data_IF_370082889975
#
_entry.id   IF_370082889975
#
_cell.length_a   1.000
_cell.length_b   1.000
_cell.length_c   1.000
_cell.angle_alpha   90.00
_cell.angle_beta   90.00
_cell.angle_gamma   90.00
#
_symmetry.space_group_name_H-M   'P 1'
#
loop_
_entity.id
_entity.type
_entity.pdbx_description
1 polymer ?
#
# COMPACT_ATOMS: atom_id res chain seq x y z
N UNK A 1 -9.97 -12.66 7.10
CA UNK A 1 -9.19 -12.29 5.69
C UNK A 1 -10.26 -11.32 4.85
N UNK A 2 -10.71 -10.54 5.55
CA UNK A 2 -11.46 -10.03 4.15
C UNK A 2 -11.58 -8.73 4.16
N UNK A 3 -10.25 -8.14 4.58
CA UNK A 3 -10.21 -6.46 5.13
C UNK A 3 -9.50 -6.02 4.00
N UNK A 4 -8.99 -6.65 3.40
CA UNK A 4 -7.93 -5.85 1.75
C UNK A 4 -8.69 -5.66 0.95
N UNK A 5 -10.20 -5.63 0.55
CA UNK A 5 -10.98 -5.20 -0.40
C UNK A 5 -11.97 -4.45 -0.18
N UNK A 6 -11.99 -3.61 1.20
CA UNK A 6 -12.66 -2.13 1.31
C UNK A 6 -11.75 -1.05 1.15
N UNK A 7 -11.72 -0.13 1.35
CA UNK A 7 -11.22 1.10 1.03
C UNK A 7 -11.02 1.45 2.73
N UNK A 8 -9.81 2.40 3.43
CA UNK A 8 -9.66 2.65 4.47
C UNK A 8 -9.14 4.41 4.19
N UNK A 9 -9.20 4.86 5.14
CA UNK A 9 -8.91 6.36 5.13
C UNK A 9 -7.85 6.34 6.73
N UNK A 10 -7.08 7.30 6.89
CA UNK A 10 -5.84 6.99 7.42
C UNK A 10 -5.29 8.92 7.96
N UNK A 11 -5.71 9.21 9.28
CA UNK A 11 -4.92 10.70 9.51
C UNK A 11 -3.31 10.33 9.85
N UNK A 12 -2.70 11.16 9.15
CA UNK A 12 -1.40 11.12 9.43
C UNK A 12 -0.67 12.00 10.63
N UNK A 13 -1.41 13.07 10.29
CA UNK A 13 -1.11 14.61 11.31
C UNK A 13 -1.20 15.79 10.78
N UNK A 14 -0.48 16.50 11.59
CA UNK A 14 -0.46 18.23 11.41
C UNK A 14 0.56 18.65 10.98
N UNK A 15 1.02 19.50 9.94
CA UNK A 15 2.01 20.30 9.73
C UNK A 15 1.83 21.81 10.04
N UNK A 16 2.51 22.63 10.39
CA UNK A 16 2.81 23.78 10.65
C UNK A 16 2.19 24.33 11.88
N UNK A 17 1.60 23.15 12.93
CA UNK A 17 1.30 23.26 14.15
C UNK A 17 2.64 23.20 15.58
N UNK A 18 2.19 23.55 16.62
CA UNK A 18 3.70 22.79 17.69
C UNK A 18 3.36 21.61 17.74
N UNK A 19 4.42 20.66 17.83
CA UNK A 19 4.33 18.98 17.63
C UNK A 19 5.47 18.68 18.64
N UNK A 20 6.34 19.41 19.01
CA UNK A 20 7.17 19.19 20.09
C UNK A 20 6.66 18.91 21.52
N UNK A 21 7.54 18.39 22.54
CA UNK A 21 7.19 18.11 23.52
C UNK A 21 7.35 19.51 24.48
N UNK A 22 6.55 19.81 25.48
CA UNK A 22 6.53 20.96 26.62
C UNK A 22 5.40 21.57 26.05
N UNK A 23 5.55 22.93 26.26
CA UNK A 23 4.68 24.22 25.97
C UNK A 23 4.57 24.92 25.02
N UNK A 24 3.55 25.48 24.13
CA UNK A 24 4.26 27.04 23.19
C UNK A 24 2.64 27.26 23.58
N UNK A 25 2.60 29.04 23.53
CA UNK A 25 1.40 29.62 23.49
C UNK A 25 1.02 30.34 22.35
N UNK A 26 1.24 29.29 21.16
CA UNK A 26 0.79 30.13 19.70
C UNK A 26 -0.79 29.57 18.97
N UNK A 27 -1.05 30.60 18.38
CA UNK A 27 -1.91 30.26 17.38
C UNK A 27 -1.27 30.15 15.90
N UNK A 28 -0.97 29.30 15.52
CA UNK A 28 -0.72 29.09 14.11
C UNK A 28 -0.89 29.68 13.24
N UNK A 29 -0.94 30.81 12.32
CA UNK A 29 -1.06 30.83 11.05
C UNK A 29 -1.57 30.11 10.17
N UNK A 30 -1.11 29.29 9.33
CA UNK A 30 -1.07 28.47 8.50
C UNK A 30 -0.96 26.72 9.18
N UNK A 31 -1.84 25.73 8.84
CA UNK A 31 -1.62 24.44 9.13
C UNK A 31 -2.23 23.46 7.88
N UNK A 32 -1.37 22.70 7.73
CA UNK A 32 -1.74 21.34 6.86
C UNK A 32 -1.97 19.89 7.16
N UNK A 33 -3.38 19.61 7.77
CA UNK A 33 -3.53 18.24 7.78
C UNK A 33 -3.00 17.48 6.66
N UNK A 34 -2.56 15.99 7.31
CA UNK A 34 -2.38 14.86 6.12
C UNK A 34 -2.99 13.49 6.38
N UNK A 35 -3.65 12.81 5.14
CA UNK A 35 -4.20 11.59 5.24
C UNK A 35 -4.21 10.98 3.66
N UNK A 36 -4.38 10.12 4.25
CA UNK A 36 -4.22 8.85 2.78
C UNK A 36 -6.03 8.36 2.89
N UNK A 37 -6.28 7.64 1.76
CA UNK A 37 -7.22 6.92 1.10
C UNK A 37 -6.61 5.61 0.50
N UNK A 38 -6.64 4.37 1.22
CA UNK A 38 -6.08 3.08 0.15
C UNK A 38 -7.68 2.62 -0.70
N UNK A 39 -7.32 2.69 -1.94
CA UNK A 39 -8.00 2.20 -3.07
C UNK A 39 -7.98 1.13 -2.92
N UNK A 40 -9.41 0.65 -3.55
CA UNK A 40 -9.65 -0.52 -3.76
C UNK A 40 -10.66 -0.88 -5.49
N UNK A 41 -10.92 -2.08 -6.23
CA UNK A 41 -11.07 -2.04 -7.15
C UNK A 41 -12.33 -1.34 -7.53
N UNK A 42 -12.44 -0.89 -8.84
CA UNK A 42 -13.23 0.18 -9.31
C UNK A 42 -13.25 1.54 -8.85
N UNK A 43 -12.78 1.96 -8.19
CA UNK A 43 -11.86 3.37 -7.49
C UNK A 43 -11.34 4.09 -8.50
N UNK A 44 -11.83 5.18 -9.09
CA UNK A 44 -10.91 5.22 -9.58
C UNK A 44 -10.36 7.11 -9.14
N UNK A 45 -8.69 7.07 -8.59
CA UNK A 45 -8.21 8.33 -8.14
C UNK A 45 -8.52 9.35 -8.45
N UNK A 46 -8.94 9.79 -9.41
CA UNK A 46 -9.62 11.71 -9.87
C UNK A 46 -10.62 11.23 -9.55
N UNK A 47 -11.95 10.34 -9.68
CA UNK A 47 -12.77 10.33 -8.86
C UNK A 47 -12.94 10.45 -7.13
N UNK A 48 -12.07 10.05 -7.12
CA UNK A 48 -11.78 10.20 -5.36
C UNK A 48 -11.63 11.37 -5.34
N UNK A 49 -10.64 11.64 -5.44
CA UNK A 49 -9.72 13.11 -5.48
C UNK A 49 -11.23 13.98 -5.19
N UNK A 50 -11.60 14.76 -6.51
CA UNK A 50 -12.87 15.49 -6.74
C UNK A 50 -14.04 15.16 -5.68
N UNK A 51 -14.63 13.89 -5.17
CA UNK A 51 -15.36 13.80 -4.23
C UNK A 51 -14.88 14.29 -2.77
N UNK A 52 -13.04 13.96 -2.35
CA UNK A 52 -12.51 14.68 -1.06
C UNK A 52 -12.47 16.01 -1.16
N UNK A 53 -12.43 16.38 -2.33
CA UNK A 53 -12.32 18.05 -2.70
C UNK A 53 -13.37 18.57 -2.31
N UNK A 54 -14.40 18.30 -3.02
CA UNK A 54 -15.88 18.62 -2.76
C UNK A 54 -16.60 18.55 -1.38
N UNK A 55 -16.01 17.72 -0.59
CA UNK A 55 -16.50 17.30 0.66
C UNK A 55 -16.01 18.47 1.26
N UNK A 56 -15.05 18.32 1.38
CA UNK A 56 -14.15 19.19 2.71
C UNK A 56 -14.38 20.93 2.14
N UNK A 57 -14.61 20.93 0.56
CA UNK A 57 -14.99 22.43 0.82
C UNK A 57 -16.20 22.86 1.00
N UNK A 58 -16.79 21.89 0.96
CA UNK A 58 -18.56 21.89 1.50
C UNK A 58 -18.55 22.04 3.20
N UNK A 59 -17.59 20.96 3.70
CA UNK A 59 -17.29 20.96 4.96
C UNK A 59 -16.83 22.58 5.85
N UNK A 60 -15.87 22.97 4.80
CA UNK A 60 -15.30 24.57 4.89
C UNK A 60 -16.28 25.56 5.04
N UNK A 61 -17.06 25.82 4.18
CA UNK A 61 -17.92 26.39 4.17
C UNK A 61 -18.80 26.92 5.22
N UNK A 62 -19.37 25.61 5.85
CA UNK A 62 -20.56 25.42 6.86
C UNK A 62 -19.83 25.84 8.69
N UNK A 63 -18.74 25.86 8.17
CA UNK A 63 -18.06 26.81 9.58
C UNK A 63 -18.19 28.09 9.50
N UNK A 64 -18.38 28.81 8.26
CA UNK A 64 -18.72 30.25 8.67
C UNK A 64 -17.30 31.15 8.78
N UNK A 65 -16.01 30.36 8.54
CA UNK A 65 -14.93 30.70 8.91
C UNK A 65 -14.59 31.76 8.03
N UNK A 66 -13.81 33.30 8.67
CA UNK A 66 -13.03 34.12 7.44
C UNK A 66 -11.69 33.43 7.01
N UNK A 67 -11.10 32.17 7.58
CA UNK A 67 -10.22 31.36 6.78
C UNK A 67 -10.01 30.74 4.76
N UNK A 68 -9.06 30.53 4.93
CA UNK A 68 -9.22 29.85 3.53
C UNK A 68 -9.01 28.46 4.01
N UNK A 69 -9.52 27.63 2.69
CA UNK A 69 -8.91 26.32 2.53
C UNK A 69 -8.39 25.98 1.04
N UNK A 70 -7.12 24.80 0.95
CA UNK A 70 -6.68 24.45 -0.33
C UNK A 70 -6.47 22.95 -0.25
N UNK A 71 -7.41 21.95 -0.82
CA UNK A 71 -6.87 20.72 -0.86
C UNK A 71 -6.39 20.36 -1.81
N UNK A 72 -5.22 19.51 -1.83
CA UNK A 72 -4.46 18.71 -2.79
C UNK A 72 -4.16 17.50 -2.97
N UNK A 73 -3.91 16.80 -3.68
CA UNK A 73 -3.59 15.40 -4.25
C UNK A 73 -2.13 15.24 -4.88
N UNK A 74 -1.05 14.64 -4.01
CA UNK A 74 -0.07 14.50 -4.81
C UNK A 74 -0.23 13.45 -5.65
N UNK A 75 -0.13 12.24 -5.48
CA UNK A 75 0.14 10.83 -5.88
C UNK A 75 -1.35 9.63 -5.63
N UNK A 76 -2.09 9.91 -6.59
CA UNK A 76 -3.04 8.68 -6.71
C UNK A 76 -2.59 7.26 -7.40
N UNK A 77 -2.87 6.13 -7.05
CA UNK A 77 -2.46 5.19 -7.71
C UNK A 77 -3.74 4.30 -7.72
N UNK A 78 -4.23 3.82 -8.70
CA UNK A 78 -4.85 2.18 -8.64
C UNK A 78 -4.55 1.56 -8.35
N UNK A 79 -5.57 0.78 -7.51
CA UNK A 79 -5.81 -0.12 -6.71
C UNK A 79 -4.76 -1.82 -8.42
N UNK A 80 -4.01 -2.64 -7.74
CA UNK A 80 -4.12 -3.56 -8.70
C UNK A 80 -4.35 -4.87 -8.10
N UNK A 81 -4.78 -6.02 -9.23
CA UNK A 81 -4.96 -7.38 -9.45
C UNK A 81 -4.28 -8.12 -10.47
N UNK A 82 -4.74 -9.42 -10.20
CA UNK A 82 -3.30 -10.34 -11.02
C UNK A 82 -4.34 -11.28 -11.09
N UNK A 83 -4.26 -12.38 -12.06
CA UNK A 83 -5.00 -13.81 -12.23
C UNK A 83 -3.79 -14.73 -11.85
N UNK A 84 -3.98 -15.10 -10.67
CA UNK A 84 -3.19 -16.26 -9.70
C UNK A 84 -3.30 -17.39 -10.33
N UNK A 85 -3.86 -17.70 -11.56
CA UNK A 85 -3.68 -19.08 -12.11
C UNK A 85 -3.00 -19.53 -13.46
N UNK A 86 -2.05 -18.08 -13.67
CA UNK A 86 -1.01 -18.29 -14.56
C UNK A 86 0.24 -18.50 -13.91
N UNK A 87 1.11 -19.22 -15.16
CA UNK A 87 2.20 -20.32 -14.79
C UNK A 87 3.08 -19.78 -13.45
N UNK A 88 3.51 -18.55 -13.58
CA UNK A 88 4.59 -18.20 -12.65
C UNK A 88 3.91 -17.79 -11.16
N UNK A 89 2.50 -18.00 -10.91
CA UNK A 89 1.59 -18.49 -9.36
C UNK A 89 1.99 -19.70 -9.29
N UNK A 90 1.58 -20.23 -10.52
CA UNK A 90 1.80 -22.29 -10.25
C UNK A 90 3.30 -22.13 -9.46
N UNK A 91 4.08 -22.02 -10.51
CA UNK A 91 5.73 -22.32 -10.09
C UNK A 91 6.12 -21.81 -8.54
N UNK A 92 5.57 -20.81 -8.46
CA UNK A 92 5.54 -20.13 -6.71
C UNK A 92 4.74 -21.06 -5.89
N UNK A 93 3.95 -21.43 -6.26
CA UNK A 93 3.51 -22.12 -5.19
C UNK A 93 4.34 -23.51 -4.50
N UNK A 94 4.69 -24.23 -6.37
CA UNK A 94 5.58 -25.20 -6.06
C UNK A 94 6.97 -24.86 -4.67
N UNK A 95 7.36 -23.95 -5.47
CA UNK A 95 8.16 -23.26 -4.79
C UNK A 95 8.64 -23.11 -3.47
N UNK A 96 7.21 -22.29 -3.03
CA UNK A 96 6.82 -22.52 -1.41
C UNK A 96 6.78 -23.77 -0.97
N UNK A 97 6.19 -24.24 -1.33
CA UNK A 97 5.83 -25.92 -0.66
C UNK A 97 7.34 -26.43 -0.65
N UNK A 98 8.46 -26.61 -1.32
CA UNK A 98 9.48 -26.96 -1.45
C UNK A 98 10.25 -26.45 -0.87
N UNK A 99 10.51 -25.10 -0.28
CA UNK A 99 11.17 -24.39 0.52
C UNK A 99 10.65 -24.32 2.49
N UNK A 100 9.25 -24.41 2.25
CA UNK A 100 8.44 -23.82 3.70
C UNK A 100 8.05 -25.62 4.06
N UNK A 101 7.61 -26.58 3.49
CA UNK A 101 6.60 -27.31 3.67
C UNK A 101 5.23 -27.14 3.49
N UNK A 102 4.71 -26.06 3.29
CA UNK A 102 3.22 -25.44 3.15
C UNK A 102 2.80 -25.21 2.39
N UNK A 103 1.39 -25.32 1.73
CA UNK A 103 0.89 -24.86 0.24
C UNK A 103 0.94 -23.29 0.70
N UNK A 104 1.05 -22.51 -0.22
CA UNK A 104 0.95 -21.27 -0.06
C UNK A 104 -0.25 -20.73 -0.17
N UNK A 105 -1.04 -19.78 0.88
CA UNK A 105 -2.08 -18.66 0.74
C UNK A 105 -1.78 -17.99 -0.36
N UNK A 106 -3.12 -17.79 -1.52
CA UNK A 106 -2.88 -16.55 -2.28
C UNK A 106 -3.64 -15.20 -1.17
N UNK A 107 -2.64 -14.16 -1.57
CA UNK A 107 -3.27 -12.90 -0.26
C UNK A 107 -3.59 -11.94 -1.03
N UNK A 108 -4.23 -10.91 -0.86
CA UNK A 108 -4.19 -9.50 -1.52
C UNK A 108 -3.40 -8.82 -0.35
N UNK A 109 -2.32 -8.02 -0.22
CA UNK A 109 -1.82 -6.78 0.65
C UNK A 109 -2.45 -5.43 1.06
N UNK A 110 -2.65 -4.80 1.59
CA UNK A 110 -3.20 -3.03 1.58
C UNK A 110 -2.25 -2.07 1.29
N UNK A 111 -0.97 -2.50 1.16
CA UNK A 111 0.64 -1.65 0.58
C UNK A 111 0.24 -1.35 -0.90
N UNK A 112 1.20 -0.34 -1.23
CA UNK A 112 0.82 0.08 -3.03
C UNK A 112 2.12 0.08 -2.91
N UNK A 113 1.99 -0.46 -4.44
CA UNK A 113 3.49 -0.66 -5.05
C UNK A 113 3.17 -0.07 -6.70
N UNK A 114 2.95 1.05 -6.94
CA UNK A 114 2.50 1.52 -7.86
C UNK A 114 2.92 1.75 -9.82
N UNK A 115 4.24 0.65 -9.46
CA UNK A 115 5.13 0.32 -10.60
C UNK A 115 4.18 -0.78 -10.55
N UNK A 116 4.11 -1.82 -10.17
CA UNK A 116 3.20 -3.18 -10.51
C UNK A 116 2.35 -2.92 -11.67
N UNK A 117 1.38 -2.15 -11.89
CA UNK A 117 0.36 -1.62 -12.70
C UNK A 117 0.86 -1.25 -14.08
N UNK A 118 2.15 -0.08 -13.49
CA UNK A 118 2.70 0.25 -15.30
C UNK A 118 3.67 -1.11 -15.88
N UNK A 119 4.37 -1.96 -14.92
CA UNK A 119 5.12 -2.91 -15.45
C UNK A 119 4.49 -3.91 -16.51
N UNK A 120 2.96 -4.11 -15.70
CA UNK A 120 1.41 -4.95 -16.50
C UNK A 120 1.51 -4.42 -17.78
N UNK A 121 0.92 -3.33 -17.75
CA UNK A 121 0.66 -2.90 -18.55
C UNK A 121 1.31 -2.05 -20.13
N UNK A 122 2.57 -1.86 -19.74
CA UNK A 122 4.26 -1.52 -20.74
C UNK A 122 4.59 -3.01 -21.57
N UNK A 123 4.66 -4.17 -20.54
CA UNK A 123 5.21 -5.36 -20.81
C UNK A 123 3.81 -6.36 -21.51
N UNK A 124 2.45 -5.98 -20.92
CA UNK A 124 1.71 -7.06 -21.18
C UNK A 124 2.34 -8.64 -20.93
N UNK A 125 2.74 -8.13 -19.88
CA UNK A 125 3.00 -9.37 -18.85
C UNK A 125 2.25 -9.60 -17.40
N UNK A 126 2.04 -11.33 -17.32
CA UNK A 126 1.49 -10.72 -15.79
C UNK A 126 2.44 -10.94 -14.79
N UNK A 127 2.16 -10.14 -13.72
CA UNK A 127 3.15 -9.91 -12.57
C UNK A 127 2.67 -10.51 -11.41
N UNK A 128 3.51 -11.11 -10.98
CA UNK A 128 3.46 -11.54 -9.23
C UNK A 128 4.26 -10.71 -8.50
N UNK A 129 4.12 -10.39 -7.35
CA UNK A 129 4.56 -10.44 -5.88
C UNK A 129 4.85 -11.42 -5.03
N UNK A 130 6.20 -11.98 -4.85
CA UNK A 130 6.86 -12.60 -3.88
C UNK A 130 7.22 -12.30 -3.11
N UNK A 131 6.27 -12.19 -1.96
CA UNK A 131 7.17 -11.86 -0.63
C UNK A 131 8.20 -12.52 0.18
N UNK A 132 9.32 -12.05 0.76
CA UNK A 132 9.62 -13.26 2.04
C UNK A 132 9.55 -12.51 3.46
N UNK A 133 9.06 -11.41 3.59
CA UNK A 133 8.86 -10.74 4.65
C UNK A 133 7.75 -11.80 6.02
N UNK A 134 8.01 -11.47 7.16
CA UNK A 134 7.45 -11.62 8.02
C UNK A 134 6.12 -10.88 8.58
N UNK A 135 5.05 -11.23 9.01
CA UNK A 135 3.89 -10.20 9.45
C UNK A 135 4.22 -9.31 10.32
N UNK A 136 5.48 -9.14 11.10
CA UNK A 136 5.47 -8.48 12.78
C UNK A 136 7.45 -7.43 11.83
N UNK A 137 7.47 -7.42 10.51
CA UNK A 137 8.60 -7.10 10.88
C UNK A 137 8.51 -5.31 10.45
N UNK A 138 7.10 -4.91 10.30
CA UNK A 138 7.32 -3.44 10.68
C UNK A 138 7.83 -2.75 9.79
N UNK A 139 7.38 -2.77 8.12
CA UNK A 139 7.79 -2.04 7.12
C UNK A 139 7.49 -0.63 7.89
N UNK A 140 8.19 0.64 7.74
CA UNK A 140 7.82 2.23 8.30
C UNK A 140 7.76 2.33 9.99
N UNK A 141 7.83 1.20 10.25
CA UNK A 141 7.76 1.30 11.94
C UNK A 141 9.27 1.27 12.69
N UNK A 142 8.92 1.41 13.59
CA UNK A 142 10.55 1.53 14.52
C UNK A 142 10.95 0.24 14.96
N UNK A 143 11.51 -0.21 15.00
CA UNK A 143 12.68 -1.39 14.98
C UNK A 143 12.57 -2.46 13.76
N UNK A 144 11.97 -1.96 12.43
CA UNK A 144 11.80 -2.77 11.23
C UNK A 144 12.94 -3.94 11.28
N UNK A 145 12.75 -5.51 11.00
CA UNK A 145 13.34 -6.16 10.81
C UNK A 145 13.06 -7.13 9.53
N UNK A 146 14.06 -8.02 9.70
CA UNK A 146 13.83 -8.94 8.59
C UNK A 146 14.05 -10.93 9.41
N UNK A 147 13.46 -11.75 10.17
CA UNK A 147 13.94 -12.60 10.23
C UNK A 147 15.06 -13.17 9.61
N UNK A 148 15.98 -13.99 10.04
CA UNK A 148 17.25 -14.68 9.93
C UNK A 148 16.73 -15.94 8.92
N UNK A 149 15.42 -16.71 9.43
CA UNK A 149 14.65 -17.79 8.85
C UNK A 149 13.87 -17.64 7.71
N UNK A 150 13.59 -16.41 7.41
CA UNK A 150 12.68 -15.36 5.80
C UNK A 150 14.22 -15.08 5.54
N UNK A 151 14.81 -14.38 5.46
CA UNK A 151 16.04 -14.41 4.63
C UNK A 151 16.75 -15.24 4.04
N UNK A 152 16.80 -16.54 4.92
CA UNK A 152 17.85 -17.45 4.21
C UNK A 152 16.94 -18.62 3.09
N UNK A 153 15.79 -18.04 4.28
CA UNK A 153 14.55 -19.54 3.59
C UNK A 153 13.46 -18.49 2.04
N UNK A 154 13.76 -17.23 1.90
CA UNK A 154 13.37 -16.63 0.94
C UNK A 154 14.32 -16.06 -0.27
N UNK A 155 16.05 -16.82 -0.08
CA UNK A 155 16.95 -16.54 -0.87
C UNK A 155 16.81 -18.22 -1.51
N UNK A 156 16.41 -19.10 -0.85
CA UNK A 156 15.84 -20.28 -1.22
C UNK A 156 14.80 -20.39 -2.07
N UNK A 157 13.74 -19.71 -1.63
CA UNK A 157 12.77 -19.61 -2.47
C UNK A 157 13.14 -19.08 -3.47
N UNK A 158 13.51 -18.20 -3.87
CA UNK A 158 13.82 -17.47 -5.31
C UNK A 158 14.43 -18.50 -6.11
N UNK A 159 15.52 -19.19 -5.54
CA UNK A 159 16.51 -20.14 -5.81
C UNK A 159 15.19 -21.40 -6.91
N UNK A 160 14.73 -22.05 -5.61
CA UNK A 160 13.57 -22.84 -6.52
C UNK A 160 12.25 -22.33 -7.11
N UNK A 161 12.06 -21.01 -7.08
CA UNK A 161 11.09 -20.43 -7.99
C UNK A 161 11.43 -20.07 -9.35
N UNK A 162 12.83 -19.61 -9.46
CA UNK A 162 13.09 -19.97 -10.84
C UNK A 162 13.43 -21.06 -11.82
N UNK A 163 14.03 -22.69 -10.65
CA UNK A 163 14.26 -23.71 -11.29
C UNK A 163 12.51 -24.43 -11.57
N UNK A 164 11.42 -23.83 -10.89
CA UNK A 164 10.25 -24.27 -11.45
C UNK A 164 9.69 -23.48 -12.35
N UNK A 165 9.69 -22.07 -12.55
CA UNK A 165 9.73 -21.50 -13.90
C UNK A 165 10.28 -22.15 -15.13
N UNK A 166 11.62 -22.51 -15.06
CA UNK A 166 12.06 -22.76 -15.81
C UNK A 166 11.48 -24.23 -16.69
N UNK A 167 10.69 -25.14 -16.23
CA UNK A 167 9.78 -26.21 -16.30
C UNK A 167 8.66 -26.22 -16.64
N UNK A 168 7.84 -25.12 -16.94
CA UNK A 168 6.39 -24.89 -17.41
C UNK A 168 7.10 -24.05 -18.88
#
# INVERSE_FOLDING_TARGET
>A
MQRSRYPSLSIHGIEGAFSAPGTKTVIPAKVTGKFSIRLVPNMEPSVVEKQVTDYLNKKFTELNSPNSIKVTSDVGSKSWLSDTNEPQYLAARKAIKRVFGKEADMIRAGGTIPIATHFQEVTRKSIMLLGIGGPDDAPHGQDEKISRYNFIGGTKLYAAFLQELATI
#
